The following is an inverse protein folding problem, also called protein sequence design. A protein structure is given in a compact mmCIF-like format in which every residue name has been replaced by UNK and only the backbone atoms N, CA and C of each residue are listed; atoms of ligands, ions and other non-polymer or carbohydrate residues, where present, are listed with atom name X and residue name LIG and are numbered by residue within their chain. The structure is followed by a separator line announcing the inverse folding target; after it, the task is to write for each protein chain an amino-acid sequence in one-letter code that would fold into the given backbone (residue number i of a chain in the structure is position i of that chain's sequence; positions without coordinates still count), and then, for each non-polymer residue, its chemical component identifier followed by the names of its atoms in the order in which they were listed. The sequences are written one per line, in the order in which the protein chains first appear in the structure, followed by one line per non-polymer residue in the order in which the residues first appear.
data_IF_652608902061
#
_entry.id   IF_652608902061
#
_cell.length_a   1.000
_cell.length_b   1.000
_cell.length_c   1.000
_cell.angle_alpha   90.00
_cell.angle_beta   90.00
_cell.angle_gamma   90.00
#
_symmetry.space_group_name_H-M   'P 1'
#
loop_
_entity.id
_entity.type
_entity.pdbx_description
1 polymer ?
#
# COMPACT_ATOMS: atom_id res chain seq x y z
N UNK A 1 21.16 10.89 -19.86
CA UNK A 1 20.82 9.70 -19.41
C UNK A 1 20.37 9.07 -20.63
N UNK A 2 20.87 7.64 -20.92
CA UNK A 2 20.18 7.02 -21.93
C UNK A 2 18.54 6.36 -21.56
N UNK A 3 17.75 5.86 -22.50
CA UNK A 3 16.68 5.20 -22.53
C UNK A 3 16.59 4.26 -21.17
N UNK A 4 17.67 3.46 -21.71
CA UNK A 4 17.88 1.83 -20.74
C UNK A 4 18.12 2.16 -19.66
N UNK A 5 18.48 3.50 -19.33
CA UNK A 5 19.21 3.66 -17.84
C UNK A 5 18.05 4.70 -16.76
N UNK A 6 17.66 4.83 -17.86
CA UNK A 6 16.01 5.54 -17.16
C UNK A 6 14.92 4.53 -16.71
N UNK A 7 14.98 3.70 -17.34
CA UNK A 7 13.95 2.51 -17.40
C UNK A 7 14.27 2.02 -16.04
N UNK A 8 15.93 1.63 -16.08
CA UNK A 8 16.33 1.33 -14.88
C UNK A 8 15.97 1.81 -13.40
N UNK A 9 16.35 2.86 -13.49
CA UNK A 9 15.77 4.23 -12.50
C UNK A 9 14.23 3.89 -12.25
N UNK A 10 13.46 3.98 -12.89
CA UNK A 10 12.13 3.99 -12.67
C UNK A 10 11.53 2.54 -12.47
N UNK A 11 12.18 1.27 -12.84
CA UNK A 11 11.63 0.41 -12.05
C UNK A 11 12.23 -0.05 -11.06
N UNK A 12 13.27 0.22 -10.44
CA UNK A 12 14.24 0.77 -9.30
C UNK A 12 13.25 1.34 -8.15
N UNK A 13 12.82 2.31 -8.56
CA UNK A 13 11.97 3.26 -8.00
C UNK A 13 10.66 3.11 -7.65
N UNK A 14 10.47 2.17 -8.59
CA UNK A 14 9.03 1.82 -8.58
C UNK A 14 8.61 0.79 -7.56
N UNK A 15 9.59 -0.22 -7.44
CA UNK A 15 9.99 -1.24 -6.36
C UNK A 15 10.14 -0.94 -4.90
N UNK A 16 10.80 -0.33 -5.17
CA UNK A 16 11.23 0.74 -3.16
C UNK A 16 10.12 1.24 -3.02
N UNK A 17 9.48 2.21 -3.80
CA UNK A 17 7.99 2.91 -3.39
C UNK A 17 7.04 1.61 -2.86
N UNK A 18 6.84 0.52 -3.81
CA UNK A 18 5.47 -0.37 -3.88
C UNK A 18 5.79 -1.29 -2.47
N UNK A 19 7.16 -1.66 -2.06
CA UNK A 19 7.57 -2.14 -0.98
C UNK A 19 7.72 -1.31 -0.16
N UNK A 20 8.17 -0.20 -0.01
CA UNK A 20 7.92 1.09 1.12
C UNK A 20 6.22 0.95 1.17
N UNK A 21 5.65 1.42 0.50
CA UNK A 21 4.13 1.45 0.74
C UNK A 21 3.65 -0.15 1.94
N UNK A 22 3.60 -1.09 0.71
CA UNK A 22 3.30 -2.53 1.47
C UNK A 22 3.96 -2.72 3.06
N UNK A 23 4.95 -2.26 3.59
CA UNK A 23 5.91 -2.24 4.42
C UNK A 23 5.14 -1.06 5.45
N UNK A 24 4.77 0.19 5.42
CA UNK A 24 3.79 0.97 5.93
C UNK A 24 2.24 0.43 6.58
N UNK A 25 2.15 -0.31 5.01
CA UNK A 25 0.48 -0.59 5.30
C UNK A 25 0.62 -2.08 6.48
N UNK A 26 1.53 -2.79 6.22
CA UNK A 26 1.79 -4.22 7.23
C UNK A 26 1.79 -3.46 8.73
N UNK A 27 2.90 -2.33 8.98
CA UNK A 27 2.98 -1.78 10.10
C UNK A 27 2.12 -0.86 10.90
N UNK A 28 1.32 -0.37 9.74
CA UNK A 28 0.01 0.09 10.44
C UNK A 28 -0.81 -0.39 10.88
N UNK A 29 -1.24 -2.06 10.10
CA UNK A 29 -1.99 -2.94 10.67
C UNK A 29 -1.82 -3.90 12.10
N UNK A 30 -0.25 -3.99 12.19
CA UNK A 30 0.43 -4.44 13.14
C UNK A 30 0.23 -3.28 14.31
N UNK A 31 0.12 -2.21 14.34
CA UNK A 31 0.18 -1.10 15.27
C UNK A 31 -1.62 -1.17 15.85
N UNK A 32 -2.43 -1.21 15.16
CA UNK A 32 -3.59 -1.31 15.26
C UNK A 32 -4.35 -2.73 15.46
N UNK A 33 -3.57 -3.53 15.10
CA UNK A 33 -4.17 -5.20 16.01
C UNK A 33 -3.42 -5.10 17.65
N UNK A 34 -2.56 -3.96 17.70
CA UNK A 34 -1.85 -4.22 19.01
C UNK A 34 -2.84 -3.42 19.97
N UNK A 35 -2.96 -2.55 19.22
CA UNK A 35 -4.08 -1.58 20.35
C UNK A 35 -6.02 -1.45 20.08
N UNK A 36 -6.34 -2.37 19.52
CA UNK A 36 -7.84 -2.44 19.43
C UNK A 36 -8.32 -3.20 20.77
N UNK A 37 -7.64 -3.63 21.76
CA UNK A 37 -7.89 -4.37 22.87
C UNK A 37 -8.49 -3.29 24.00
N UNK A 38 -8.30 -1.61 24.02
CA UNK A 38 -8.22 -0.62 24.87
C UNK A 38 -8.62 -0.05 24.40
N UNK A 39 -9.51 0.78 24.67
CA UNK A 39 -9.73 2.73 24.18
C UNK A 39 -8.73 3.71 25.03
N UNK A 40 -8.38 4.38 24.67
CA UNK A 40 -7.22 5.53 25.08
C UNK A 40 -8.42 6.36 26.62
N UNK A 41 -8.05 6.15 27.56
CA UNK A 41 -8.79 6.73 28.62
C UNK A 41 -9.46 8.08 28.33
N UNK A 42 -9.10 8.63 27.28
CA UNK A 42 -9.98 10.52 27.12
C UNK A 42 -11.10 10.22 25.96
N UNK A 43 -11.16 8.58 25.57
CA UNK A 43 -12.41 8.86 24.63
C UNK A 43 -13.13 7.19 25.36
N UNK A 44 -13.08 6.74 26.67
CA UNK A 44 -13.53 5.65 26.86
C UNK A 44 -15.10 6.52 27.64
N UNK A 45 -14.97 7.29 28.06
CA UNK A 45 -16.45 7.96 28.19
C UNK A 45 -17.66 8.42 26.84
N UNK A 46 -17.10 8.48 25.74
CA UNK A 46 -17.47 8.58 24.34
C UNK A 46 -18.11 7.71 23.42
N UNK A 47 -16.86 6.51 23.81
CA UNK A 47 -17.12 5.18 22.66
C UNK A 47 -16.89 3.83 23.66
N UNK A 48 -17.79 3.08 23.21
CA UNK A 48 -18.05 1.90 24.06
C UNK A 48 -17.06 1.06 23.12
N UNK A 49 -16.10 -0.26 24.00
CA UNK A 49 -14.97 -0.87 23.37
C UNK A 49 -15.47 -1.51 22.13
N UNK A 50 -17.30 -2.24 21.97
CA UNK A 50 -17.41 -2.87 20.70
C UNK A 50 -17.38 -1.98 19.63
N UNK A 51 -17.57 -0.63 19.46
CA UNK A 51 -17.47 0.14 18.75
C UNK A 51 -15.94 0.67 18.48
N UNK A 52 -15.21 0.48 19.21
CA UNK A 52 -13.78 0.95 18.67
C UNK A 52 -13.08 -0.39 17.93
N UNK A 53 -13.75 -1.34 18.83
CA UNK A 53 -12.74 -3.04 17.40
C UNK A 53 -13.39 -2.41 16.82
N UNK A 54 -14.50 -2.76 16.52
CA UNK A 54 -15.42 -2.70 15.18
C UNK A 54 -14.54 -1.71 13.72
N UNK A 55 -14.63 -0.19 14.85
CA UNK A 55 -13.65 0.34 13.86
C UNK A 55 -12.01 0.13 13.37
N UNK A 56 -11.55 -0.24 14.44
CA UNK A 56 -10.13 -1.45 14.24
C UNK A 56 -10.22 -2.29 13.28
N UNK A 57 -11.21 -3.10 13.10
CA UNK A 57 -11.45 -4.70 11.99
C UNK A 57 -11.70 -3.75 11.10
N UNK A 58 -12.64 -2.83 10.68
CA UNK A 58 -13.13 -2.19 9.12
C UNK A 58 -11.96 -1.39 8.77
N UNK A 59 -11.15 -0.82 9.40
CA UNK A 59 -9.73 0.12 9.09
C UNK A 59 -8.67 -0.92 8.96
N UNK A 60 -8.40 -2.11 9.46
CA UNK A 60 -7.83 -3.49 9.20
C UNK A 60 -8.55 -4.03 7.79
N UNK A 61 -9.42 -4.26 7.40
CA UNK A 61 -10.08 -4.63 6.26
C UNK A 61 -9.72 -3.36 4.82
N UNK A 62 -10.15 -2.60 5.35
CA UNK A 62 -9.82 -1.36 4.28
C UNK A 62 -8.48 -1.40 3.73
N UNK A 63 -7.16 -1.64 5.15
CA UNK A 63 -5.96 -1.59 4.55
C UNK A 63 -5.49 -2.63 3.79
N UNK A 64 -5.67 -3.98 4.11
CA UNK A 64 -5.36 -4.93 3.50
C UNK A 64 -6.25 -5.11 1.86
N UNK A 65 -7.38 -4.35 1.63
CA UNK A 65 -8.02 -3.93 0.28
C UNK A 65 -7.09 -2.97 -0.26
N UNK A 66 -6.84 -2.04 -0.04
CA UNK A 66 -5.77 -0.75 -0.55
C UNK A 66 -4.83 -1.80 -0.63
N UNK A 67 -3.96 -2.81 -0.01
CA UNK A 67 -2.75 -3.30 -0.47
C UNK A 67 -3.12 -3.97 -1.95
N UNK A 68 -3.76 -4.54 -1.82
CA UNK A 68 -3.93 -5.26 -3.29
C UNK A 68 -3.85 -3.97 -4.27
N UNK A 69 -4.90 -2.67 -4.20
CA UNK A 69 -4.69 -1.58 -5.36
C UNK A 69 -3.17 -1.00 -4.95
N UNK A 70 -2.13 -0.83 -4.60
CA UNK A 70 -0.80 -0.88 -4.38
C UNK A 70 -0.09 -1.98 -5.61
N UNK A 71 -0.78 -3.22 -5.40
CA UNK A 71 0.11 -4.19 -6.39
C UNK A 71 -0.78 -3.84 -7.72
N UNK A 72 -1.88 -3.36 -7.86
CA UNK A 72 -2.56 -3.30 -9.34
C UNK A 72 -1.81 -2.34 -9.63
N UNK A 73 -1.82 -1.40 -9.30
CA UNK A 73 -1.36 0.52 -9.73
C UNK A 73 0.48 -0.04 -10.42
N UNK A 74 0.73 -0.75 -9.45
CA UNK A 74 2.38 -1.35 -9.82
C UNK A 74 2.59 -2.14 -11.00
N UNK A 75 1.89 -3.15 -11.17
CA UNK A 75 1.12 -4.48 -12.18
C UNK A 75 0.56 -3.20 -13.25
N UNK A 76 -0.10 -2.14 -13.68
CA UNK A 76 -0.04 -2.14 -14.35
C UNK A 76 0.24 -0.81 -14.95
N UNK A 77 1.35 -0.11 -13.90
CA UNK A 77 2.82 0.74 -14.50
C UNK A 77 3.58 0.17 -14.95
N UNK A 78 3.75 -1.37 -14.89
CA UNK A 78 5.10 -2.04 -15.50
C UNK A 78 4.30 -2.62 -16.96
N UNK A 79 3.07 -3.14 -16.87
CA UNK A 79 2.55 -3.13 -18.20
C UNK A 79 2.15 -2.07 -19.05
N UNK A 80 2.43 -0.94 -18.99
CA UNK A 80 2.21 0.20 -19.87
C UNK A 80 3.92 0.89 -20.07
N UNK A 81 4.89 0.30 -19.14
CA UNK A 81 6.29 0.83 -18.92
C UNK A 81 6.60 -0.38 -20.12
N UNK A 82 6.47 -1.40 -20.13
CA UNK A 82 6.60 -2.44 -21.40
C UNK A 82 5.82 -2.56 -22.35
N UNK A 83 4.48 -2.40 -22.23
CA UNK A 83 4.39 -2.62 -23.88
C UNK A 83 4.03 -0.97 -24.50
N UNK A 84 4.30 -0.01 -24.11
CA UNK A 84 4.97 1.24 -24.79
C UNK A 84 6.41 1.02 -25.23
N UNK A 85 7.05 -0.05 -25.10
CA UNK A 85 8.46 -0.29 -25.42
C UNK A 85 8.49 -1.18 -26.59
N UNK A 86 7.40 -2.39 -26.64
CA UNK A 86 7.28 -2.98 -27.31
C UNK A 86 6.95 -2.59 -28.90
N UNK A 87 6.07 -1.62 -28.73
CA UNK A 87 5.55 -0.94 -30.06
C UNK A 87 6.49 -0.45 -30.33
N UNK A 88 7.15 0.24 -29.97
CA UNK A 88 8.64 1.24 -30.03
C UNK A 88 9.72 0.46 -30.62
N UNK A 89 9.73 -0.58 -30.73
CA UNK A 89 10.94 -1.78 -31.48
C UNK A 89 10.60 -1.84 -33.00
N UNK A 90 11.04 -0.71 -33.69
CA UNK A 90 11.04 -0.64 -35.46
C UNK A 90 11.08 -1.89 -36.08
N UNK A 91 10.17 -2.48 -36.85
CA UNK A 91 10.92 -2.88 -38.10
C UNK A 91 12.53 -1.95 -38.58
#
# INVERSE_FOLDING_TARGET
MNATQFTFVLLAALALTTVAKLWLARRHLAYIAAHRAAVPEAFSKKIALTDHQKAADYTSAKTRFGMLGILFDAALLLLFTLAVRIEVAPV
#
